data_IF_261979735356
#
_entry.id   IF_261979735356
#
_cell.length_a   1.000
_cell.length_b   1.000
_cell.length_c   1.000
_cell.angle_alpha   90.00
_cell.angle_beta   90.00
_cell.angle_gamma   90.00
#
_symmetry.space_group_name_H-M   'P 1'
#
loop_
_entity.id
_entity.type
_entity.pdbx_description
1 polymer ?
#
# COMPACT_ATOMS: atom_id res chain seq x y z
N UNK A 1 8.55 30.29 -28.70
CA UNK A 1 9.68 29.92 -28.48
C UNK A 1 9.93 29.10 -26.87
N UNK A 2 10.78 28.37 -26.25
CA UNK A 2 10.87 27.76 -24.72
C UNK A 2 11.69 29.04 -24.35
N UNK A 3 12.01 28.67 -23.22
CA UNK A 3 12.34 29.67 -22.08
C UNK A 3 12.98 28.81 -20.77
N UNK A 4 13.82 28.94 -20.62
CA UNK A 4 14.90 28.44 -19.45
C UNK A 4 15.14 30.10 -18.38
N UNK A 5 14.54 30.02 -17.11
CA UNK A 5 15.02 31.09 -16.12
C UNK A 5 16.22 30.46 -15.19
N UNK A 6 17.16 31.59 -14.92
CA UNK A 6 17.84 31.31 -13.92
C UNK A 6 18.30 32.67 -13.40
N UNK A 7 18.75 32.29 -12.03
CA UNK A 7 18.90 33.64 -11.66
C UNK A 7 20.55 33.42 -10.76
N UNK A 8 21.78 34.28 -10.69
CA UNK A 8 22.88 34.32 -10.62
C UNK A 8 22.95 35.48 -9.47
N UNK A 9 23.87 34.99 -8.19
CA UNK A 9 24.08 36.18 -7.33
C UNK A 9 24.72 37.24 -8.06
N UNK A 10 24.53 38.47 -7.76
CA UNK A 10 24.92 39.81 -8.10
C UNK A 10 26.85 39.82 -7.81
N UNK A 11 27.61 39.30 -7.12
CA UNK A 11 28.60 38.82 -6.52
C UNK A 11 29.31 37.84 -7.48
N UNK A 12 29.91 38.03 -8.90
CA UNK A 12 30.69 37.19 -9.76
C UNK A 12 31.46 36.78 -8.68
N UNK A 13 32.09 36.57 -7.81
CA UNK A 13 33.00 36.13 -6.92
C UNK A 13 32.29 34.99 -6.48
N UNK A 14 31.11 34.68 -6.45
CA UNK A 14 30.30 33.63 -5.70
C UNK A 14 30.00 32.51 -6.75
N UNK A 15 30.85 31.36 -6.78
CA UNK A 15 30.57 30.18 -7.81
C UNK A 15 29.61 29.61 -7.68
N UNK A 16 28.87 29.05 -8.42
CA UNK A 16 27.56 27.97 -8.35
C UNK A 16 27.64 27.08 -7.85
N UNK A 17 29.19 26.39 -7.54
CA UNK A 17 29.40 25.24 -6.48
C UNK A 17 29.80 25.33 -5.29
N UNK A 18 29.41 26.59 -4.85
CA UNK A 18 29.63 27.00 -3.62
C UNK A 18 28.76 26.53 -2.73
N UNK A 19 29.22 25.54 -1.63
CA UNK A 19 28.22 24.35 -1.14
C UNK A 19 28.21 22.84 -1.93
N UNK A 20 28.82 22.78 -2.89
CA UNK A 20 28.81 21.45 -4.12
C UNK A 20 29.10 20.24 -2.92
N UNK A 21 28.66 19.34 -2.24
CA UNK A 21 28.75 18.54 -2.02
C UNK A 21 29.21 16.72 -2.74
N UNK A 22 30.43 16.40 -2.94
CA UNK A 22 31.25 15.29 -3.40
C UNK A 22 30.56 13.85 -3.02
N UNK A 23 30.22 13.51 -3.94
CA UNK A 23 29.54 11.89 -3.70
C UNK A 23 30.06 11.20 -2.73
N UNK A 24 29.67 10.82 -1.31
CA UNK A 24 30.44 9.60 -1.56
C UNK A 24 30.22 8.08 -1.20
N UNK A 25 28.96 8.14 -1.94
CA UNK A 25 28.14 6.68 -1.70
C UNK A 25 27.34 6.25 -2.17
N UNK A 26 26.18 5.22 -2.10
CA UNK A 26 24.45 5.63 -2.19
C UNK A 26 24.17 5.22 -1.09
N UNK A 27 22.99 6.03 -0.50
CA UNK A 27 22.46 6.24 0.56
C UNK A 27 21.50 5.27 0.18
N UNK A 28 21.21 4.11 1.57
CA UNK A 28 19.73 3.07 1.78
C UNK A 28 18.90 3.99 1.47
N UNK A 29 17.49 3.41 0.53
CA UNK A 29 16.38 4.29 -0.11
C UNK A 29 15.33 4.42 1.28
N UNK A 30 15.79 3.78 2.39
CA UNK A 30 14.86 4.08 3.42
C UNK A 30 14.85 5.39 4.30
N UNK A 31 15.59 5.99 4.41
CA UNK A 31 16.07 7.29 5.50
C UNK A 31 15.55 8.43 4.74
N UNK A 32 15.57 8.85 3.55
CA UNK A 32 14.94 10.11 2.99
C UNK A 32 15.60 11.96 2.84
N UNK A 33 16.31 11.77 4.00
CA UNK A 33 16.92 13.13 4.13
C UNK A 33 18.31 12.52 4.19
N UNK A 34 19.24 13.27 3.37
CA UNK A 34 20.77 12.69 3.68
C UNK A 34 21.29 13.85 4.95
N UNK A 35 22.20 12.72 6.13
CA UNK A 35 22.05 13.44 7.08
C UNK A 35 23.28 14.14 7.37
N UNK A 36 23.09 14.90 7.71
CA UNK A 36 23.93 15.82 7.82
C UNK A 36 25.47 15.58 8.58
N UNK A 37 26.66 16.28 8.24
CA UNK A 37 28.19 15.51 8.88
C UNK A 37 28.11 15.85 10.01
N UNK A 38 28.23 14.62 10.78
CA UNK A 38 28.93 14.48 12.04
C UNK A 38 29.32 15.68 12.80
N UNK A 39 31.22 16.43 11.63
CA UNK A 39 31.21 17.03 12.46
C UNK A 39 31.05 18.99 11.84
N UNK A 40 29.89 18.87 11.35
CA UNK A 40 29.27 20.00 11.15
C UNK A 40 28.37 20.49 12.76
N UNK A 41 28.63 21.72 13.03
CA UNK A 41 28.65 21.96 14.89
C UNK A 41 27.98 23.49 14.37
N UNK A 42 27.21 23.74 13.21
CA UNK A 42 27.00 25.27 12.70
C UNK A 42 25.47 24.88 13.32
N UNK A 43 24.42 26.12 13.96
CA UNK A 43 23.35 26.12 14.07
C UNK A 43 22.27 25.13 12.99
N UNK A 44 20.80 24.74 13.80
CA UNK A 44 20.02 24.30 12.41
C UNK A 44 19.61 25.02 11.35
N UNK A 45 19.16 26.75 11.56
CA UNK A 45 19.26 27.65 10.94
C UNK A 45 19.72 29.02 10.43
N UNK A 46 21.35 28.16 10.33
CA UNK A 46 22.31 28.93 10.18
C UNK A 46 22.40 29.90 8.67
N UNK A 47 21.79 28.83 7.63
CA UNK A 47 21.34 29.87 6.56
C UNK A 47 19.99 30.67 6.25
N UNK A 48 19.26 30.13 7.12
CA UNK A 48 18.46 31.21 7.76
C UNK A 48 18.57 32.30 7.89
N UNK A 49 18.83 32.82 8.91
CA UNK A 49 19.87 33.72 10.29
C UNK A 49 20.84 34.60 9.22
N UNK A 50 21.28 33.87 8.44
CA UNK A 50 22.49 34.38 7.73
C UNK A 50 21.80 35.46 6.61
N UNK A 51 20.72 34.82 5.92
CA UNK A 51 20.21 35.29 4.80
C UNK A 51 19.12 36.62 5.23
N UNK A 52 18.98 36.69 6.41
CA UNK A 52 18.20 37.66 6.92
C UNK A 52 19.25 38.79 7.53
N UNK A 53 20.03 38.54 8.14
CA UNK A 53 21.43 39.32 7.89
C UNK A 53 21.98 39.96 6.95
N UNK A 54 21.84 39.68 6.01
CA UNK A 54 22.45 40.01 4.69
C UNK A 54 21.04 40.52 3.96
N UNK A 55 20.09 40.79 4.05
CA UNK A 55 18.90 41.26 3.96
C UNK A 55 19.26 42.48 4.23
N UNK A 56 19.28 42.32 5.96
CA UNK A 56 19.48 43.90 6.73
C UNK A 56 20.65 44.82 6.50
N UNK A 57 21.50 44.39 5.67
CA UNK A 57 22.69 44.74 5.42
C UNK A 57 22.55 45.92 4.45
N UNK A 58 23.56 47.11 4.46
CA UNK A 58 23.31 47.89 3.56
C UNK A 58 23.66 47.33 2.20
N UNK A 59 22.54 47.59 1.06
CA UNK A 59 22.66 47.10 -0.09
C UNK A 59 21.83 45.43 -0.18
N UNK A 60 20.99 44.96 0.65
CA UNK A 60 20.43 44.57 0.21
C UNK A 60 21.16 42.83 -0.24
N UNK A 61 20.19 42.18 -0.65
CA UNK A 61 20.12 40.64 -1.21
C UNK A 61 20.26 40.92 -2.97
N UNK A 62 21.22 41.23 -3.42
CA UNK A 62 20.80 41.06 -5.11
C UNK A 62 21.44 40.04 -5.98
N UNK A 63 20.20 39.67 -6.85
CA UNK A 63 20.79 39.10 -8.17
C UNK A 63 19.93 39.41 -9.51
N UNK A 64 21.41 39.00 -10.51
CA UNK A 64 20.52 39.12 -11.43
C UNK A 64 19.99 37.79 -12.80
N UNK A 65 18.50 38.58 -13.06
CA UNK A 65 17.51 37.33 -13.35
C UNK A 65 17.86 37.35 -15.18
N UNK A 66 18.61 36.23 -15.36
CA UNK A 66 18.99 35.43 -17.07
C UNK A 66 17.50 34.78 -17.49
N UNK A 67 17.49 35.02 -18.57
CA UNK A 67 16.62 34.58 -19.80
C UNK A 67 17.45 33.32 -20.65
N UNK A 68 17.39 32.08 -21.05
CA UNK A 68 17.89 31.34 -22.24
C UNK A 68 16.51 30.90 -23.17
N UNK A 69 16.47 31.05 -24.36
CA UNK A 69 15.39 31.33 -25.59
C UNK A 69 16.27 30.36 -26.45
N UNK A 70 14.78 28.74 -26.79
CA UNK A 70 15.20 28.54 -27.87
C UNK A 70 14.51 28.20 -28.48
N UNK A 71 14.27 28.40 -29.80
CA UNK A 71 13.07 28.18 -31.00
C UNK A 71 12.25 26.49 -30.97
N UNK A 72 11.18 26.68 -31.27
CA UNK A 72 10.54 25.33 -30.62
C UNK A 72 10.65 24.39 -31.88
N UNK A 73 11.16 22.99 -32.02
CA UNK A 73 11.96 22.12 -32.68
C UNK A 73 10.30 21.66 -33.60
N UNK A 74 10.16 21.65 -34.43
CA UNK A 74 9.14 21.54 -35.76
C UNK A 74 8.78 19.32 -35.44
N UNK A 75 10.13 18.79 -34.82
CA UNK A 75 10.10 17.33 -34.69
C UNK A 75 9.87 17.22 -33.47
N UNK A 76 8.58 15.89 -32.98
CA UNK A 76 8.11 15.90 -31.78
C UNK A 76 9.62 15.05 -30.40
N UNK A 77 10.63 14.18 -30.95
CA UNK A 77 11.57 13.91 -30.47
C UNK A 77 12.30 14.99 -29.87
N UNK A 78 12.57 15.80 -30.91
CA UNK A 78 13.40 17.09 -30.26
C UNK A 78 13.04 18.19 -29.56
N UNK A 79 11.36 18.06 -30.01
CA UNK A 79 10.68 19.12 -28.78
C UNK A 79 10.72 18.45 -27.04
N UNK A 80 10.77 17.21 -27.15
CA UNK A 80 10.51 16.40 -25.84
C UNK A 80 12.44 16.43 -24.84
N UNK A 81 13.34 16.63 -26.23
CA UNK A 81 14.66 16.63 -25.43
C UNK A 81 15.11 18.05 -25.20
N UNK A 82 14.27 19.22 -25.58
CA UNK A 82 14.30 20.75 -25.42
C UNK A 82 13.77 20.85 -23.90
N UNK A 83 12.82 19.84 -23.51
CA UNK A 83 11.61 19.84 -22.29
C UNK A 83 12.06 18.98 -21.36
N UNK A 84 13.29 17.92 -21.59
CA UNK A 84 13.78 17.20 -20.38
C UNK A 84 14.55 18.03 -19.10
N UNK A 85 13.64 18.39 -18.53
CA UNK A 85 14.73 18.56 -16.84
C UNK A 85 15.63 18.42 -16.65
N UNK A 86 16.35 16.83 -16.92
CA UNK A 86 17.36 16.58 -16.03
C UNK A 86 18.56 17.53 -16.98
N UNK A 87 18.42 17.67 -18.38
CA UNK A 87 19.89 17.81 -19.17
C UNK A 87 19.22 19.65 -19.06
N UNK A 88 20.80 20.30 -19.16
CA UNK A 88 20.75 21.53 -19.41
C UNK A 88 21.38 21.99 -21.09
N UNK A 89 20.58 23.06 -20.98
CA UNK A 89 20.80 23.14 -22.73
C UNK A 89 22.25 23.99 -22.43
N UNK A 90 22.98 23.45 -24.16
CA UNK A 90 24.15 23.87 -24.82
C UNK A 90 24.20 25.89 -24.68
N UNK A 91 25.13 26.44 -23.77
CA UNK A 91 25.12 27.66 -23.66
C UNK A 91 25.97 28.55 -24.84
N UNK A 92 26.71 27.58 -25.75
CA UNK A 92 27.21 28.12 -26.31
C UNK A 92 26.47 28.12 -28.16
N UNK A 93 25.27 27.33 -27.67
CA UNK A 93 24.19 27.49 -28.79
C UNK A 93 23.45 28.26 -27.91
N UNK A 94 22.49 28.16 -26.82
CA UNK A 94 21.56 29.37 -26.28
C UNK A 94 22.12 30.08 -25.16
N UNK A 95 22.62 30.93 -25.51
CA UNK A 95 23.44 31.84 -24.52
C UNK A 95 22.32 32.88 -23.59
N UNK A 96 22.75 32.66 -22.27
CA UNK A 96 21.60 33.00 -21.19
C UNK A 96 22.33 34.51 -21.58
N UNK A 97 20.60 35.20 -21.42
CA UNK A 97 20.41 36.93 -21.37
C UNK A 97 20.33 37.32 -20.32
N UNK A 98 21.22 38.39 -19.64
CA UNK A 98 20.27 39.05 -18.25
C UNK A 98 19.96 40.12 -18.66
N UNK A 99 18.74 39.68 -18.12
CA UNK A 99 16.94 40.24 -18.26
C UNK A 99 16.60 41.26 -17.51
N UNK A 100 16.97 41.88 -16.07
CA UNK A 100 16.81 42.68 -14.85
C UNK A 100 17.56 42.18 -13.38
N UNK A 101 17.55 42.83 -12.62
CA UNK A 101 17.74 42.23 -11.41
C UNK A 101 16.69 42.46 -10.41
N UNK A 102 17.28 41.55 -8.87
CA UNK A 102 16.08 41.29 -8.24
C UNK A 102 16.99 41.78 -6.94
N UNK A 103 16.55 42.96 -6.03
CA UNK A 103 16.92 43.21 -5.10
C UNK A 103 15.63 42.82 -4.39
N UNK A 104 16.74 42.22 -2.87
CA UNK A 104 15.56 41.79 -1.63
C UNK A 104 16.75 42.85 -0.43
N UNK A 105 15.95 43.55 -0.04
CA UNK A 105 15.78 44.57 1.06
C UNK A 105 15.10 44.76 2.46
N UNK A 106 13.91 44.06 2.63
CA UNK A 106 13.33 44.35 3.55
C UNK A 106 12.85 42.21 4.13
N UNK A 107 13.30 41.88 5.18
CA UNK A 107 12.97 40.63 5.74
C UNK A 107 11.44 40.56 5.73
N UNK A 108 10.78 39.32 5.46
CA UNK A 108 9.31 39.41 5.51
C UNK A 108 8.95 38.40 7.45
N UNK A 109 7.80 38.90 7.55
CA UNK A 109 7.48 38.03 9.08
C UNK A 109 7.48 36.72 8.83
N UNK A 110 7.38 35.80 9.89
CA UNK A 110 7.38 34.59 9.61
C UNK A 110 5.61 33.84 8.95
N UNK A 111 4.95 34.98 9.57
CA UNK A 111 3.31 34.27 9.26
C UNK A 111 3.52 35.18 7.92
N UNK A 112 3.92 36.08 7.17
CA UNK A 112 3.65 36.57 5.93
C UNK A 112 4.55 35.32 5.32
N UNK A 113 5.49 34.92 5.50
CA UNK A 113 6.68 34.00 4.69
C UNK A 113 5.73 32.87 4.66
N UNK A 114 5.18 32.77 5.86
CA UNK A 114 4.10 31.38 5.30
C UNK A 114 3.06 30.82 4.82
N UNK A 115 2.63 32.60 4.67
CA UNK A 115 1.17 32.76 3.50
C UNK A 115 1.74 32.46 2.22
N UNK A 116 2.70 32.85 2.12
CA UNK A 116 3.24 32.99 0.71
C UNK A 116 2.85 31.89 -0.40
N UNK A 117 2.25 32.19 -1.79
CA UNK A 117 1.37 31.42 -2.90
C UNK A 117 2.68 31.41 -3.92
N UNK A 118 3.27 30.13 -4.21
CA UNK A 118 3.92 30.57 -5.64
C UNK A 118 3.35 28.89 -6.28
N UNK A 119 3.06 29.51 -7.12
CA UNK A 119 2.46 28.20 -8.25
C UNK A 119 3.07 28.85 -9.48
N UNK A 120 3.66 28.12 -10.16
CA UNK A 120 4.55 27.75 -11.89
C UNK A 120 3.29 28.25 -12.50
N UNK A 121 2.01 27.98 -12.32
CA UNK A 121 0.58 28.46 -13.19
C UNK A 121 0.67 30.15 -12.80
N UNK A 122 0.38 30.78 -12.16
CA UNK A 122 0.65 32.06 -12.39
C UNK A 122 1.65 32.57 -13.11
N UNK A 123 0.88 33.11 -14.39
CA UNK A 123 1.23 33.35 -15.70
C UNK A 123 0.61 34.94 -15.97
N UNK A 124 1.75 35.66 -16.81
CA UNK A 124 1.57 36.99 -17.50
C UNK A 124 0.85 36.42 -18.66
N UNK A 125 0.24 37.45 -19.77
CA UNK A 125 0.19 37.22 -20.95
C UNK A 125 0.79 37.00 -21.97
N UNK A 126 2.25 36.50 -21.51
CA UNK A 126 3.39 36.57 -22.50
C UNK A 126 4.45 35.37 -21.95
N UNK A 127 3.66 34.70 -20.68
CA UNK A 127 4.20 33.21 -20.73
C UNK A 127 3.25 32.74 -20.32
N UNK A 128 3.78 31.52 -21.08
CA UNK A 128 2.73 29.89 -20.54
C UNK A 128 4.02 28.83 -20.30
N UNK A 129 2.89 28.02 -19.80
CA UNK A 129 3.24 26.74 -19.24
C UNK A 129 3.29 25.32 -19.89
N UNK A 130 4.27 24.76 -20.66
CA UNK A 130 3.66 23.39 -21.38
C UNK A 130 2.97 22.82 -20.97
N UNK A 131 2.05 21.98 -21.82
CA UNK A 131 1.04 21.02 -20.85
C UNK A 131 1.29 19.44 -22.03
N UNK A 132 1.34 18.59 -20.69
CA UNK A 132 1.63 17.12 -21.57
C UNK A 132 0.36 16.55 -21.42
N UNK A 133 0.22 15.76 -22.36
CA UNK A 133 -0.79 14.70 -22.52
C UNK A 133 -0.71 13.31 -21.99
N UNK A 134 0.50 13.12 -21.61
CA UNK A 134 0.93 12.05 -20.77
C UNK A 134 1.95 12.20 -19.87
N UNK A 135 1.90 11.01 -19.34
CA UNK A 135 2.84 11.06 -18.05
C UNK A 135 4.24 10.83 -18.54
N UNK A 136 4.67 10.18 -19.37
CA UNK A 136 5.67 9.64 -20.60
C UNK A 136 6.42 11.02 -21.18
N UNK A 137 5.56 12.32 -20.87
CA UNK A 137 6.30 13.05 -21.92
C UNK A 137 7.43 14.08 -20.70
N UNK A 138 8.30 14.72 -21.30
CA UNK A 138 9.05 15.26 -20.18
C UNK A 138 8.20 16.56 -19.59
N UNK A 139 7.49 17.12 -20.32
CA UNK A 139 6.86 18.06 -19.85
C UNK A 139 5.33 17.98 -18.57
N UNK A 140 5.53 16.41 -18.85
CA UNK A 140 4.86 15.98 -17.41
C UNK A 140 4.44 16.65 -16.01
N UNK A 141 5.64 16.72 -15.62
CA UNK A 141 6.98 16.90 -14.51
C UNK A 141 6.41 18.36 -14.56
N UNK A 142 6.40 19.45 -15.00
CA UNK A 142 6.17 20.91 -14.70
C UNK A 142 4.53 20.58 -15.06
N UNK A 143 3.42 20.04 -16.05
CA UNK A 143 2.33 20.38 -15.97
C UNK A 143 1.53 19.56 -14.96
N UNK A 144 2.21 18.08 -13.50
CA UNK A 144 2.38 17.69 -12.55
C UNK A 144 1.81 19.17 -11.43
N UNK A 145 3.11 19.43 -11.66
CA UNK A 145 3.45 20.47 -10.44
C UNK A 145 2.29 21.51 -10.37
N UNK A 146 1.97 22.17 -11.69
CA UNK A 146 0.57 23.26 -11.46
C UNK A 146 -0.68 22.72 -10.58
N UNK A 147 -0.65 21.34 -10.79
CA UNK A 147 -1.85 20.52 -10.43
C UNK A 147 -1.68 20.74 -9.15
N UNK A 148 -0.18 20.15 -8.19
CA UNK A 148 -0.52 19.43 -7.55
C UNK A 148 -0.30 20.64 -6.40
N UNK A 149 0.25 21.74 -7.05
CA UNK A 149 0.56 22.91 -5.94
C UNK A 149 -0.76 23.87 -5.45
N UNK A 150 -1.61 23.54 -6.44
CA UNK A 150 -2.73 24.56 -6.58
C UNK A 150 -3.70 23.48 -5.43
N UNK A 151 -3.78 22.19 -5.63
CA UNK A 151 -4.30 20.97 -4.43
C UNK A 151 -3.61 21.49 -2.94
N UNK A 152 -2.34 21.19 -3.32
CA UNK A 152 -1.78 22.17 -1.82
C UNK A 152 -1.85 23.22 -1.00
N UNK A 153 -2.21 24.29 -2.14
CA UNK A 153 -2.53 25.69 -1.70
C UNK A 153 -3.69 25.61 -0.68
N UNK A 154 -4.74 24.92 -1.22
CA UNK A 154 -6.48 25.43 -1.31
C UNK A 154 -6.42 24.39 0.50
N UNK A 155 -5.11 23.42 0.40
CA UNK A 155 -5.16 22.72 1.86
C UNK A 155 -4.69 23.42 2.56
N UNK A 156 -3.64 23.88 2.62
CA UNK A 156 -2.90 25.09 3.39
C UNK A 156 -3.74 26.73 4.20
N UNK A 157 -5.09 26.65 2.84
CA UNK A 157 -5.56 28.05 3.51
C UNK A 157 -6.81 27.61 4.28
N UNK A 158 -7.35 25.95 4.24
CA UNK A 158 -8.23 25.45 4.69
C UNK A 158 -9.68 25.56 3.32
N UNK A 159 -9.38 25.89 2.22
CA UNK A 159 -9.96 25.83 1.53
C UNK A 159 -11.11 24.70 0.88
N UNK A 160 -11.95 24.67 0.32
CA UNK A 160 -12.61 23.47 -0.04
C UNK A 160 -12.22 23.14 -1.15
N UNK A 161 -11.85 21.69 -1.34
CA UNK A 161 -11.06 21.81 -2.81
C UNK A 161 -12.29 21.45 -3.74
N UNK A 162 -11.94 22.20 -5.32
CA UNK A 162 -12.86 21.91 -6.16
C UNK A 162 -13.14 20.72 -6.70
N UNK A 163 -14.78 20.58 -6.87
CA UNK A 163 -15.11 19.24 -6.92
C UNK A 163 -14.50 18.09 -7.90
N UNK A 164 -13.97 18.87 -9.31
CA UNK A 164 -12.75 17.86 -9.90
C UNK A 164 -12.01 17.39 -9.45
N UNK A 165 -11.40 18.29 -8.77
CA UNK A 165 -9.86 17.84 -7.71
C UNK A 165 -10.40 17.03 -6.43
N UNK A 166 -11.72 16.51 -6.17
CA UNK A 166 -11.43 15.39 -4.75
C UNK A 166 -11.93 14.37 -5.81
N UNK A 167 -12.19 14.34 -7.01
CA UNK A 167 -12.79 13.10 -7.74
C UNK A 167 -12.13 12.61 -8.09
N UNK A 168 -10.77 13.55 -8.48
CA UNK A 168 -8.98 13.14 -8.48
C UNK A 168 -8.44 12.26 -7.93
N UNK A 169 -8.59 13.07 -6.81
CA UNK A 169 -7.90 12.56 -5.53
C UNK A 169 -8.97 10.87 -5.01
N UNK A 170 -9.93 11.33 -5.04
CA UNK A 170 -10.46 9.96 -4.60
C UNK A 170 -10.46 8.89 -5.80
N UNK A 171 -10.42 8.57 -6.52
CA UNK A 171 -10.33 7.84 -7.70
C UNK A 171 -8.35 7.86 -8.07
N UNK A 172 -7.85 8.14 -7.43
CA UNK A 172 -6.03 8.15 -7.52
C UNK A 172 -5.90 6.87 -6.82
N UNK A 173 -5.59 5.74 -7.32
CA UNK A 173 -4.92 4.38 -6.34
C UNK A 173 -4.07 4.77 -5.79
N UNK A 174 -3.10 5.98 -6.00
CA UNK A 174 -2.07 6.35 -5.14
C UNK A 174 -2.25 7.58 -4.51
N UNK A 175 -2.48 7.25 -3.11
CA UNK A 175 -2.42 8.36 -2.00
C UNK A 175 -1.46 9.30 -1.99
N UNK A 176 -2.22 10.64 -2.82
CA UNK A 176 -0.61 11.58 -2.59
C UNK A 176 -0.57 11.79 -1.22
N UNK A 177 1.04 11.21 -1.18
CA UNK A 177 1.57 11.25 0.23
C UNK A 177 1.80 12.82 0.59
N UNK A 178 1.36 13.58 1.25
CA UNK A 178 1.58 14.82 1.64
C UNK A 178 2.17 15.17 2.66
N UNK A 179 2.95 14.50 3.55
CA UNK A 179 3.94 14.72 4.58
C UNK A 179 4.58 15.19 4.79
N UNK A 180 5.42 15.72 2.98
CA UNK A 180 6.10 16.40 3.06
C UNK A 180 6.07 17.62 3.29
N UNK A 181 4.69 18.11 3.25
CA UNK A 181 4.21 19.62 3.43
C UNK A 181 4.13 19.58 4.81
N UNK A 182 4.76 20.58 5.88
CA UNK A 182 4.88 20.36 6.97
C UNK A 182 3.47 21.43 7.46
N UNK A 183 2.62 22.00 6.75
CA UNK A 183 1.27 22.30 7.46
C UNK A 183 0.18 21.26 6.81
N UNK A 184 0.41 20.53 5.66
CA UNK A 184 -0.66 19.07 5.87
C UNK A 184 -0.19 18.58 6.81
N UNK A 185 1.21 18.47 7.61
CA UNK A 185 1.81 17.49 8.44
C UNK A 185 1.21 18.31 9.83
N UNK A 186 0.60 19.56 10.11
CA UNK A 186 0.37 20.56 11.02
C UNK A 186 -1.46 19.97 11.18
N UNK A 187 -2.10 20.31 9.94
CA UNK A 187 -3.65 19.87 9.45
C UNK A 187 -3.87 18.27 9.96
N UNK A 188 -3.27 17.52 9.73
CA UNK A 188 -3.11 16.00 10.20
C UNK A 188 -2.78 15.77 11.78
N UNK A 189 -1.62 17.14 12.40
CA UNK A 189 -1.36 16.90 13.66
C UNK A 189 -2.60 17.72 14.58
N UNK A 190 -3.15 18.48 13.66
CA UNK A 190 -4.82 18.88 14.20
C UNK A 190 -5.86 18.04 14.08
N UNK A 191 -6.40 17.30 13.30
CA UNK A 191 -6.98 16.28 13.06
C UNK A 191 -6.45 14.73 13.88
N UNK A 192 -5.12 14.57 14.27
CA UNK A 192 -4.79 13.45 14.82
C UNK A 192 -4.83 13.72 16.80
N UNK A 193 -5.42 14.59 17.43
CA UNK A 193 -6.12 14.48 18.20
C UNK A 193 -7.00 13.53 18.71
N UNK A 194 -7.86 12.77 17.10
CA UNK A 194 -8.70 11.26 17.45
C UNK A 194 -7.59 10.65 17.91
N UNK A 195 -7.44 9.78 18.79
CA UNK A 195 -7.28 8.36 19.84
C UNK A 195 -6.37 7.83 18.73
N UNK A 196 -4.91 7.36 19.50
CA UNK A 196 -4.17 5.87 19.28
C UNK A 196 -5.20 5.02 18.66
N UNK A 197 -5.36 4.54 17.34
CA UNK A 197 -5.82 4.40 16.32
C UNK A 197 -6.25 2.46 16.94
N UNK A 198 -4.92 2.07 17.84
CA UNK A 198 -4.31 0.78 18.14
C UNK A 198 -5.19 0.65 20.02
N UNK A 199 -5.52 2.14 20.23
CA UNK A 199 -5.51 1.79 22.16
C UNK A 199 -6.41 0.82 22.23
N UNK A 200 -6.04 0.13 23.03
CA UNK A 200 -7.17 -1.15 23.55
C UNK A 200 -7.44 -0.21 25.47
N UNK A 201 -8.81 -0.94 25.54
CA UNK A 201 -9.04 -0.85 26.58
C UNK A 201 -8.79 -2.00 27.81
N UNK A 202 -8.65 -1.60 28.78
CA UNK A 202 -7.74 -2.56 30.22
C UNK A 202 -8.61 -3.87 29.64
N UNK A 203 -9.46 -4.08 29.48
CA UNK A 203 -10.52 -5.62 29.72
C UNK A 203 -10.46 -6.03 28.38
N UNK A 204 -10.11 -5.52 27.28
CA UNK A 204 -9.60 -6.13 25.54
C UNK A 204 -8.43 -6.25 26.33
N UNK A 205 -7.20 -5.36 26.44
CA UNK A 205 -5.73 -6.08 27.13
C UNK A 205 -5.86 -7.59 27.50
N UNK A 206 -6.71 -7.73 29.06
CA UNK A 206 -6.33 -8.29 29.47
C UNK A 206 -7.04 -9.91 29.05
N UNK A 207 -8.21 -9.53 28.00
CA UNK A 207 -9.02 -10.67 27.30
C UNK A 207 -7.61 -11.34 26.26
N UNK A 208 -7.16 -10.33 25.17
CA UNK A 208 -6.53 -10.30 24.59
C UNK A 208 -5.25 -11.17 24.85
N UNK A 209 -4.51 -11.03 26.32
CA UNK A 209 -3.31 -12.19 26.98
C UNK A 209 -3.60 -13.01 27.86
N UNK A 210 -4.86 -13.02 28.44
CA UNK A 210 -5.11 -14.45 28.76
C UNK A 210 -6.08 -15.20 28.37
N UNK A 211 -7.29 -14.25 27.91
CA UNK A 211 -8.08 -15.43 28.01
C UNK A 211 -8.08 -15.69 26.38
N UNK A 212 -7.86 -15.36 25.61
CA UNK A 212 -7.95 -15.60 24.08
C UNK A 212 -6.81 -16.40 24.03
N UNK A 213 -5.71 -16.73 24.28
CA UNK A 213 -4.78 -17.49 23.76
C UNK A 213 -5.45 -18.93 24.79
N UNK A 214 -5.80 -18.87 25.73
CA UNK A 214 -6.39 -19.92 26.15
C UNK A 214 -7.26 -20.89 25.57
N UNK A 215 -8.43 -19.87 24.95
CA UNK A 215 -9.61 -20.37 24.09
C UNK A 215 -8.72 -20.76 23.09
N UNK A 216 -7.83 -20.02 22.34
CA UNK A 216 -7.16 -20.27 21.20
C UNK A 216 -6.53 -22.00 21.10
N UNK A 217 -5.93 -22.16 22.21
CA UNK A 217 -4.69 -23.32 22.29
C UNK A 217 -6.23 -24.31 23.03
N UNK A 218 -6.80 -24.34 23.72
CA UNK A 218 -7.88 -25.42 24.25
C UNK A 218 -8.75 -25.47 23.81
N UNK A 219 -9.72 -24.50 23.23
CA UNK A 219 -11.14 -24.90 22.79
C UNK A 219 -10.28 -25.72 21.16
N UNK A 220 -9.93 -25.45 20.34
CA UNK A 220 -9.84 -26.20 19.02
C UNK A 220 -9.15 -27.55 19.51
N UNK A 221 -7.95 -27.97 20.53
CA UNK A 221 -7.78 -29.79 20.52
C UNK A 221 -8.67 -29.94 21.26
N UNK A 222 -9.13 -29.89 22.23
CA UNK A 222 -10.64 -30.11 22.98
C UNK A 222 -11.63 -30.49 22.43
N UNK A 223 -12.59 -29.54 21.21
CA UNK A 223 -12.94 -29.94 20.29
C UNK A 223 -12.75 -31.56 19.18
N UNK A 224 -11.81 -30.92 18.73
CA UNK A 224 -11.12 -31.85 17.72
C UNK A 224 -10.96 -33.41 18.42
N UNK A 225 -11.00 -33.19 19.63
CA UNK A 225 -10.27 -34.41 20.27
C UNK A 225 -12.10 -35.12 20.60
N UNK A 226 -12.98 -34.84 21.11
CA UNK A 226 -14.18 -35.34 21.01
C UNK A 226 -14.42 -35.72 19.70
N UNK A 227 -14.19 -34.91 18.62
CA UNK A 227 -14.70 -34.88 17.08
C UNK A 227 -13.79 -36.28 16.94
N UNK A 228 -12.70 -37.01 17.17
CA UNK A 228 -11.93 -37.68 16.96
C UNK A 228 -12.87 -39.44 17.54
N UNK A 229 -12.90 -38.96 19.34
CA UNK A 229 -13.27 -39.72 20.32
C UNK A 229 -14.46 -40.47 19.57
N UNK A 230 -15.30 -40.43 18.95
CA UNK A 230 -16.98 -40.81 18.79
C UNK A 230 -16.39 -42.00 16.88
N UNK A 231 -16.01 -41.74 16.18
CA UNK A 231 -15.42 -42.60 15.45
C UNK A 231 -14.42 -43.82 16.50
N UNK A 232 -13.19 -43.27 17.31
CA UNK A 232 -12.72 -44.30 17.49
C UNK A 232 -13.17 -45.09 19.20
N UNK A 233 -14.23 -44.58 19.65
CA UNK A 233 -15.16 -45.49 20.30
C UNK A 233 -15.86 -46.85 19.60
N UNK A 234 -16.49 -45.73 18.84
CA UNK A 234 -17.16 -46.77 17.44
C UNK A 234 -16.28 -48.23 16.98
N UNK A 235 -15.27 -47.67 16.34
CA UNK A 235 -14.12 -49.09 16.37
C UNK A 235 -14.04 -49.74 17.26
N UNK A 236 -13.63 -49.12 18.78
CA UNK A 236 -13.43 -50.31 19.75
C UNK A 236 -14.59 -51.08 20.07
N UNK A 237 -15.86 -50.25 20.40
CA UNK A 237 -16.92 -51.31 20.68
C UNK A 237 -17.16 -52.10 19.49
N UNK A 238 -16.80 -52.07 18.45
CA UNK A 238 -16.68 -53.26 16.99
C UNK A 238 -16.20 -54.21 17.83
N UNK A 239 -14.81 -53.96 18.09
CA UNK A 239 -13.78 -54.90 18.36
C UNK A 239 -14.21 -55.94 19.69
N UNK A 240 -14.91 -55.20 20.62
CA UNK A 240 -15.42 -55.98 21.96
C UNK A 240 -16.79 -56.95 21.40
N UNK A 241 -16.74 -57.01 20.03
CA UNK A 241 -18.16 -57.55 19.77
C UNK A 241 -18.42 -58.40 18.51
N UNK A 242 -17.14 -58.36 17.85
CA UNK A 242 -16.39 -59.02 16.74
C UNK A 242 -14.85 -59.48 17.12
N UNK A 243 -14.57 -60.95 16.56
CA UNK A 243 -13.42 -61.20 17.20
C UNK A 243 -12.20 -60.85 15.35
N UNK A 244 -12.64 -59.99 15.11
CA UNK A 244 -11.95 -59.30 13.69
C UNK A 244 -10.75 -58.15 14.28
N UNK A 245 -9.76 -58.29 13.38
CA UNK A 245 -8.62 -57.87 13.57
C UNK A 245 -8.85 -56.69 13.34
N UNK A 246 -8.33 -55.38 14.51
CA UNK A 246 -9.25 -54.10 14.45
C UNK A 246 -8.21 -53.19 13.46
N UNK A 247 -7.14 -53.32 12.63
CA UNK A 247 -6.28 -52.81 11.42
C UNK A 247 -6.79 -52.78 10.98
N UNK A 248 -7.66 -53.34 9.97
CA UNK A 248 -8.99 -52.80 8.73
C UNK A 248 -9.79 -52.06 8.64
N UNK A 249 -10.02 -51.60 10.44
CA UNK A 249 -11.14 -50.27 10.96
C UNK A 249 -10.36 -49.00 11.16
N UNK A 250 -8.67 -48.90 10.48
CA UNK A 250 -7.93 -48.16 10.86
C UNK A 250 -8.30 -46.55 9.92
N UNK A 251 -8.55 -47.10 8.48
CA UNK A 251 -8.63 -46.51 7.54
C UNK A 251 -9.88 -45.84 7.29
N UNK A 252 -10.77 -46.57 7.33
CA UNK A 252 -11.79 -46.03 7.70
C UNK A 252 -12.41 -45.14 8.99
N UNK A 253 -11.78 -45.55 10.05
CA UNK A 253 -11.56 -44.24 11.14
C UNK A 253 -10.80 -43.10 10.61
N UNK A 254 -9.92 -42.91 10.51
CA UNK A 254 -9.20 -41.80 9.31
C UNK A 254 -10.00 -41.23 8.81
N UNK A 255 -10.78 -41.58 7.88
CA UNK A 255 -11.35 -40.75 6.96
C UNK A 255 -12.96 -40.50 7.79
N UNK A 256 -13.44 -41.10 8.76
CA UNK A 256 -14.60 -41.07 9.21
C UNK A 256 -14.30 -39.75 9.62
N UNK A 257 -13.40 -39.58 11.11
CA UNK A 257 -12.86 -38.46 11.80
C UNK A 257 -12.48 -37.14 11.14
N UNK A 258 -11.66 -37.48 9.86
CA UNK A 258 -11.25 -36.60 8.67
C UNK A 258 -12.84 -35.41 8.44
N UNK A 259 -13.77 -36.28 7.99
CA UNK A 259 -14.83 -35.13 7.33
C UNK A 259 -15.50 -35.21 8.68
N UNK A 260 -16.14 -35.90 9.72
CA UNK A 260 -16.77 -35.02 10.72
C UNK A 260 -15.44 -33.76 10.87
N UNK A 261 -14.27 -33.85 11.10
CA UNK A 261 -13.56 -32.86 11.32
C UNK A 261 -13.65 -31.15 10.50
N UNK A 262 -13.56 -31.94 9.25
CA UNK A 262 -13.70 -31.03 7.87
C UNK A 262 -14.94 -30.27 8.13
N UNK A 263 -16.04 -30.91 8.76
CA UNK A 263 -17.54 -30.56 8.29
C UNK A 263 -17.83 -29.81 9.83
N UNK A 264 -17.26 -30.09 11.31
CA UNK A 264 -17.37 -29.25 12.27
C UNK A 264 -16.57 -27.94 11.83
N UNK A 265 -15.56 -27.53 11.42
CA UNK A 265 -14.72 -26.86 10.94
C UNK A 265 -15.31 -25.31 10.03
N UNK A 266 -16.18 -26.37 9.23
CA UNK A 266 -17.60 -25.42 8.65
C UNK A 266 -18.61 -25.01 9.22
N UNK A 267 -19.25 -25.80 10.67
CA UNK A 267 -20.21 -25.61 10.94
C UNK A 267 -19.54 -24.37 12.02
N UNK A 268 -18.17 -24.64 12.45
CA UNK A 268 -17.47 -23.64 13.35
C UNK A 268 -17.90 -22.50 12.88
N UNK A 269 -17.40 -22.06 11.23
CA UNK A 269 -16.85 -21.13 10.61
C UNK A 269 -18.18 -20.59 10.77
N UNK A 270 -19.78 -20.96 10.57
CA UNK A 270 -20.87 -19.99 10.13
C UNK A 270 -21.39 -19.70 11.66
N UNK A 271 -21.04 -20.48 12.46
CA UNK A 271 -21.53 -20.20 14.08
C UNK A 271 -21.00 -18.93 14.81
N UNK A 272 -19.44 -19.08 14.51
CA UNK A 272 -18.82 -17.73 15.32
C UNK A 272 -18.48 -16.70 14.34
N UNK A 273 -18.09 -16.89 12.74
CA UNK A 273 -17.43 -15.73 11.94
C UNK A 273 -19.00 -15.40 10.88
N UNK A 274 -19.42 -16.10 10.78
CA UNK A 274 -20.87 -15.91 9.68
C UNK A 274 -20.03 -15.95 8.39
N UNK A 275 -20.85 -14.83 7.79
CA UNK A 275 -20.80 -14.05 6.25
C UNK A 275 -19.83 -12.52 6.44
N UNK A 276 -18.95 -12.55 6.20
CA UNK A 276 -18.55 -11.19 5.90
C UNK A 276 -18.38 -10.49 4.02
N UNK A 277 -18.78 -9.35 4.09
CA UNK A 277 -19.29 -8.89 2.95
C UNK A 277 -17.74 -8.14 2.35
N UNK A 278 -17.91 -7.55 1.30
CA UNK A 278 -16.88 -6.81 0.69
C UNK A 278 -17.13 -5.43 0.74
N UNK A 279 -16.11 -4.93 1.36
CA UNK A 279 -15.63 -3.07 2.09
C UNK A 279 -16.10 -3.19 3.38
N UNK A 280 -16.87 -4.33 3.86
CA UNK A 280 -17.19 -4.48 5.07
C UNK A 280 -15.82 -3.84 6.32
N UNK A 281 -16.52 -2.78 7.37
CA UNK A 281 -15.02 -2.54 8.25
C UNK A 281 -15.37 -2.58 9.56
N UNK A 282 -14.38 -3.99 10.16
CA UNK A 282 -14.54 -3.71 11.55
C UNK A 282 -13.49 -3.35 12.51
N UNK A 283 -13.52 -3.10 13.54
CA UNK A 283 -12.59 -2.95 14.40
C UNK A 283 -11.65 -3.94 14.67
N UNK A 284 -10.37 -3.95 14.99
CA UNK A 284 -9.26 -5.00 15.46
C UNK A 284 -9.75 -6.02 16.47
N UNK A 285 -9.72 -4.74 17.86
CA UNK A 285 -10.82 -5.48 18.71
C UNK A 285 -11.94 -5.54 19.12
N UNK A 286 -12.49 -5.52 18.29
CA UNK A 286 -14.16 -6.06 18.00
C UNK A 286 -14.32 -7.46 18.24
N UNK A 287 -15.57 -7.88 19.09
CA UNK A 287 -16.02 -9.21 18.92
C UNK A 287 -15.73 -10.42 17.93
N UNK A 288 -16.26 -9.69 17.10
CA UNK A 288 -15.97 -10.14 15.54
C UNK A 288 -14.34 -11.16 15.10
N UNK A 289 -13.61 -10.05 15.18
CA UNK A 289 -11.91 -10.27 15.39
C UNK A 289 -11.56 -11.20 15.74
N UNK A 290 -11.99 -11.14 17.37
CA UNK A 290 -11.92 -12.35 18.71
C UNK A 290 -12.22 -14.16 18.28
N UNK A 291 -13.87 -13.56 17.79
CA UNK A 291 -14.17 -14.94 17.13
C UNK A 291 -13.60 -15.70 16.00
N UNK A 292 -13.41 -14.91 15.01
CA UNK A 292 -12.75 -14.94 13.82
C UNK A 292 -10.90 -15.73 14.17
N UNK A 293 -10.59 -14.93 14.86
CA UNK A 293 -9.09 -15.82 15.56
C UNK A 293 -9.61 -17.16 16.27
N UNK A 294 -10.50 -17.39 16.79
CA UNK A 294 -10.42 -18.94 17.71
C UNK A 294 -11.04 -19.76 16.48
N UNK A 295 -12.13 -19.25 15.58
CA UNK A 295 -12.11 -19.81 14.33
C UNK A 295 -10.97 -20.50 13.48
N UNK A 296 -10.12 -19.27 13.22
CA UNK A 296 -8.82 -19.82 12.45
C UNK A 296 -8.20 -20.53 13.08
N UNK A 297 -7.85 -20.71 14.68
CA UNK A 297 -6.85 -21.77 15.43
C UNK A 297 -7.78 -22.91 15.16
N UNK A 298 -8.86 -23.10 15.51
CA UNK A 298 -9.28 -24.53 15.07
C UNK A 298 -9.03 -25.13 13.52
N UNK A 299 -9.48 -24.21 12.52
CA UNK A 299 -9.29 -24.40 11.26
C UNK A 299 -8.03 -24.81 10.84
N UNK A 300 -7.08 -24.23 11.67
CA UNK A 300 -5.31 -24.70 11.57
C UNK A 300 -4.68 -25.97 11.75
N UNK A 301 -5.67 -26.50 12.90
CA UNK A 301 -5.40 -27.83 13.11
C UNK A 301 -6.28 -28.93 12.54
N UNK A 302 -7.63 -28.44 12.43
CA UNK A 302 -8.53 -29.25 11.21
C UNK A 302 -7.57 -29.57 10.01
N UNK A 303 -6.47 -28.24 9.40
CA UNK A 303 -5.29 -28.29 8.49
C UNK A 303 -4.52 -29.15 8.29
N UNK A 304 -3.95 -29.62 9.73
CA UNK A 304 -2.76 -30.62 9.55
C UNK A 304 -3.16 -31.64 9.56
N UNK A 305 -4.74 -32.04 9.88
CA UNK A 305 -5.70 -33.16 9.94
C UNK A 305 -6.24 -33.65 8.56
N UNK A 306 -6.92 -32.71 7.56
CA UNK A 306 -7.88 -32.62 6.91
C UNK A 306 -7.05 -31.98 5.49
N UNK A 307 -6.25 -30.47 5.76
CA UNK A 307 -6.15 -30.38 4.48
C UNK A 307 -4.58 -30.77 3.69
N UNK A 308 -3.88 -31.51 4.98
CA UNK A 308 -2.54 -32.19 4.18
C UNK A 308 -2.75 -33.23 3.42
N UNK A 309 -3.88 -33.92 3.43
CA UNK A 309 -4.45 -34.99 2.91
C UNK A 309 -5.46 -34.77 1.29
N UNK A 310 -5.80 -33.70 1.35
CA UNK A 310 -7.07 -33.29 0.59
C UNK A 310 -6.64 -31.88 -0.31
N UNK A 311 -5.80 -31.33 0.02
CA UNK A 311 -5.22 -30.26 -0.97
C UNK A 311 -4.75 -30.87 -1.89
N UNK A 312 -5.39 -29.93 -3.39
CA UNK A 312 -4.98 -30.29 -4.50
C UNK A 312 -6.36 -31.17 -5.21
N UNK A 313 -7.19 -31.27 -4.35
CA UNK A 313 -8.66 -32.14 -4.60
C UNK A 313 -9.88 -31.85 -5.02
N UNK A 314 -10.85 -32.20 -5.53
CA UNK A 314 -12.37 -31.91 -5.30
C UNK A 314 -12.53 -31.78 -4.15
N UNK A 315 -12.29 -32.22 -2.69
CA UNK A 315 -13.27 -32.38 -1.40
C UNK A 315 -12.69 -31.08 -0.81
N UNK A 316 -11.38 -30.32 -1.54
CA UNK A 316 -10.90 -29.42 -0.84
C UNK A 316 -11.59 -28.44 -1.43
N UNK A 317 -11.55 -28.18 -2.60
CA UNK A 317 -12.76 -27.48 -3.38
C UNK A 317 -13.88 -27.29 -2.32
N UNK A 318 -14.63 -28.55 -2.61
CA UNK A 318 -15.91 -28.22 -1.80
C UNK A 318 -15.79 -28.16 -0.24
N UNK A 319 -14.76 -28.19 0.51
CA UNK A 319 -14.75 -27.88 1.45
C UNK A 319 -14.87 -26.12 1.69
N UNK A 320 -14.22 -25.62 0.74
CA UNK A 320 -13.74 -24.13 0.58
C UNK A 320 -15.06 -23.45 0.10
N UNK A 321 -15.78 -24.41 -1.06
CA UNK A 321 -17.13 -23.44 -0.97
C UNK A 321 -18.46 -23.66 0.03
N UNK A 322 -18.15 -25.12 0.93
CA UNK A 322 -18.92 -24.51 1.83
C UNK A 322 -18.70 -23.72 2.96
N UNK A 323 -17.47 -23.32 3.14
CA UNK A 323 -16.77 -22.42 4.26
C UNK A 323 -17.04 -20.91 3.12
N UNK A 324 -17.58 -20.86 2.57
CA UNK A 324 -18.53 -19.39 1.79
C UNK A 324 -17.55 -19.20 0.52
N UNK A 325 -16.31 -19.39 -0.09
CA UNK A 325 -15.62 -19.43 -1.22
C UNK A 325 -16.84 -19.68 -2.66
N UNK A 326 -16.42 -18.68 -3.42
CA UNK A 326 -16.57 -18.82 -5.03
C UNK A 326 -15.99 -19.58 -5.38
N UNK A 327 -15.86 -20.87 -6.05
CA UNK A 327 -15.31 -21.74 -7.29
C UNK A 327 -15.88 -22.66 -7.95
N UNK A 328 -15.54 -22.73 -9.07
CA UNK A 328 -16.78 -22.91 -10.36
C UNK A 328 -15.65 -24.37 -10.90
N UNK A 329 -16.71 -25.66 -10.15
CA UNK A 329 -16.37 -26.79 -10.07
C UNK A 329 -16.60 -27.40 -11.28
N UNK A 330 -17.21 -27.07 -12.47
CA UNK A 330 -17.52 -27.70 -13.97
C UNK A 330 -16.48 -27.81 -14.95
N UNK A 331 -15.57 -26.56 -14.74
CA UNK A 331 -14.50 -26.17 -15.57
C UNK A 331 -13.35 -26.68 -14.98
N UNK A 332 -13.10 -26.81 -13.78
CA UNK A 332 -11.76 -27.35 -12.85
C UNK A 332 -11.18 -26.14 -12.11
N UNK A 333 -10.96 -26.56 -10.93
CA UNK A 333 -9.85 -25.63 -10.34
C UNK A 333 -8.45 -26.54 -9.28
N UNK A 334 -7.66 -25.76 -9.26
CA UNK A 334 -6.31 -26.63 -8.60
C UNK A 334 -6.38 -25.62 -7.42
N UNK A 335 -6.60 -25.76 -5.98
CA UNK A 335 -6.19 -25.31 -4.85
C UNK A 335 -5.10 -25.94 -3.66
N UNK A 336 -3.92 -25.66 -3.77
CA UNK A 336 -2.60 -26.44 -3.02
C UNK A 336 -2.29 -25.25 -1.89
N UNK A 337 -3.41 -24.61 -0.95
CA UNK A 337 -2.55 -23.72 -0.32
C UNK A 337 -4.25 -23.54 0.63
N UNK A 338 -3.86 -23.99 2.05
CA UNK A 338 -4.63 -23.89 3.17
C UNK A 338 -4.78 -22.19 3.56
N UNK A 339 -3.92 -21.37 2.93
CA UNK A 339 -3.79 -19.88 2.88
C UNK A 339 -5.13 -19.43 1.76
N UNK A 340 -5.63 -20.06 0.80
CA UNK A 340 -6.49 -19.74 0.58
C UNK A 340 -8.11 -19.89 1.43
N UNK A 341 -8.59 -20.17 2.15
CA UNK A 341 -9.36 -20.84 3.27
C UNK A 341 -9.22 -19.61 4.47
N UNK A 342 -8.30 -18.39 4.05
CA UNK A 342 -8.05 -17.87 5.27
C UNK A 342 -9.29 -16.94 5.62
N UNK A 343 -10.09 -16.23 4.49
CA UNK A 343 -11.36 -15.50 4.16
C UNK A 343 -11.78 -16.40 2.84
N UNK A 344 -12.51 -17.66 3.30
CA UNK A 344 -13.10 -18.39 2.29
C UNK A 344 -13.77 -17.58 1.67
N UNK A 345 -15.20 -16.46 1.89
CA UNK A 345 -15.91 -15.68 1.60
C UNK A 345 -15.73 -14.53 0.74
N UNK A 346 -13.83 -14.36 0.56
CA UNK A 346 -13.47 -13.43 0.05
C UNK A 346 -12.83 -13.98 -1.19
N UNK A 347 -12.37 -15.51 -1.70
CA UNK A 347 -12.21 -15.83 -2.42
C UNK A 347 -12.96 -16.64 -3.79
N UNK A 348 -12.80 -15.87 -4.84
CA UNK A 348 -13.33 -16.26 -6.11
C UNK A 348 -12.24 -16.86 -6.90
N UNK A 349 -12.68 -18.44 -7.22
CA UNK A 349 -11.40 -19.20 -8.40
C UNK A 349 -12.76 -19.47 -9.45
N UNK A 350 -12.18 -18.89 -10.51
CA UNK A 350 -12.80 -19.09 -11.76
C UNK A 350 -12.67 -20.50 -12.52
N UNK A 351 -12.82 -20.84 -13.91
CA UNK A 351 -13.05 -22.08 -14.57
C UNK A 351 -11.03 -22.65 -14.72
N UNK A 352 -10.48 -23.71 -14.50
CA UNK A 352 -9.21 -23.79 -14.44
C UNK A 352 -8.10 -22.40 -13.98
N UNK A 353 -8.74 -22.26 -12.75
CA UNK A 353 -7.74 -21.33 -11.78
C UNK A 353 -7.12 -22.19 -10.88
N UNK A 354 -5.80 -21.92 -10.98
CA UNK A 354 -4.66 -22.00 -10.38
C UNK A 354 -3.89 -21.62 -9.19
N UNK A 355 -4.06 -21.99 -8.03
CA UNK A 355 -3.34 -21.82 -7.12
C UNK A 355 -2.32 -22.85 -5.49
N UNK A 356 -1.11 -22.59 -6.04
CA UNK A 356 0.12 -23.01 -6.06
C UNK A 356 0.02 -23.39 -4.33
N UNK A 357 1.26 -24.14 -4.42
CA UNK A 357 0.81 -24.60 -2.43
C UNK A 357 2.02 -23.18 -1.90
N UNK A 358 1.37 -23.28 -0.40
CA UNK A 358 1.58 -22.18 0.10
C UNK A 358 1.13 -21.16 -0.06
N UNK A 359 0.42 -20.98 -1.06
CA UNK A 359 0.02 -19.64 -1.62
C UNK A 359 -0.67 -18.82 -0.49
N UNK A 360 -0.70 -17.26 0.11
CA UNK A 360 -1.44 -16.74 0.70
C UNK A 360 -2.27 -15.63 -0.06
N UNK A 361 -3.74 -16.22 0.08
CA UNK A 361 -5.04 -15.65 -0.34
C UNK A 361 -5.69 -14.40 0.77
N UNK A 362 -4.73 -12.95 0.59
CA UNK A 362 -5.59 -12.31 2.08
C UNK A 362 -7.04 -11.48 1.35
N UNK A 363 -8.13 -11.91 2.06
CA UNK A 363 -9.01 -11.60 1.92
C UNK A 363 -9.82 -10.20 3.02
N UNK A 364 -8.24 -9.87 3.64
CA UNK A 364 -8.47 -8.68 4.77
C UNK A 364 -6.79 -8.06 4.77
N UNK A 365 -6.92 -6.87 5.19
CA UNK A 365 -6.00 -6.30 5.63
C UNK A 365 -6.14 -5.33 6.71
N UNK A 366 -5.27 -5.50 7.73
CA UNK A 366 -5.28 -4.52 9.06
C UNK A 366 -4.66 -2.91 8.35
N UNK A 367 -6.18 -1.78 8.95
CA UNK A 367 -5.70 -0.68 8.63
C UNK A 367 -4.66 -0.04 9.94
N UNK A 368 -3.92 0.82 9.53
CA UNK A 368 -2.94 1.18 10.92
C UNK A 368 -4.05 2.69 11.17
N UNK A 369 -4.40 3.39 10.25
CA UNK A 369 -5.48 4.64 9.99
C UNK A 369 -7.09 3.99 10.89
N UNK A 370 -7.40 4.26 11.74
CA UNK A 370 -8.51 3.82 12.39
C UNK A 370 -8.61 2.69 13.07
N UNK A 371 -7.79 1.91 12.98
CA UNK A 371 -7.42 0.22 13.56
C UNK A 371 -8.80 -0.55 13.58
N UNK A 372 -8.90 -0.31 12.00
CA UNK A 372 -9.87 -1.46 11.12
C UNK A 372 -9.50 -2.64 10.04
N UNK A 373 -10.23 -3.69 10.25
CA UNK A 373 -9.88 -4.30 9.49
C UNK A 373 -10.94 -4.19 7.82
N UNK A 374 -10.26 -4.47 6.96
CA UNK A 374 -11.01 -3.79 5.66
C UNK A 374 -10.67 -5.56 4.59
N UNK A 375 -12.08 -6.15 4.51
CA UNK A 375 -12.15 -6.92 3.46
C UNK A 375 -12.21 -6.57 1.82
N UNK A 376 -11.73 -7.39 1.43
CA UNK A 376 -11.76 -7.67 -0.46
C UNK A 376 -11.88 -8.76 -0.65
N UNK A 377 -12.12 -8.99 -1.89
CA UNK A 377 -12.08 -9.93 -2.79
C UNK A 377 -11.38 -10.24 -3.17
N UNK A 378 -10.31 -11.71 -3.19
CA UNK A 378 -9.46 -11.86 -4.41
C UNK A 378 -9.86 -12.58 -5.68
N UNK A 379 -9.84 -12.46 -6.56
CA UNK A 379 -10.44 -12.75 -7.94
C UNK A 379 -9.40 -13.62 -8.61
N UNK A 380 -9.64 -14.56 -9.46
CA UNK A 380 -8.77 -15.58 -9.78
C UNK A 380 -9.85 -16.13 -10.67
N UNK A 381 -9.11 -15.17 -12.14
CA UNK A 381 -10.19 -15.65 -13.38
C UNK A 381 -9.55 -16.71 -14.50
N UNK A 382 -10.63 -16.91 -15.32
CA UNK A 382 -10.40 -18.27 -16.03
C UNK A 382 -8.71 -18.42 -16.12
N UNK A 383 -8.18 -19.69 -16.00
CA UNK A 383 -6.71 -20.06 -16.51
C UNK A 383 -5.91 -19.22 -15.59
N UNK A 384 -6.48 -18.52 -14.49
CA UNK A 384 -5.40 -17.89 -13.47
C UNK A 384 -4.71 -18.58 -13.04
N UNK A 385 -3.29 -17.98 -12.72
CA UNK A 385 -2.43 -18.89 -11.92
C UNK A 385 -1.91 -17.67 -10.80
N UNK A 386 -1.73 -18.40 -9.80
CA UNK A 386 -1.20 -17.76 -8.24
C UNK A 386 -0.04 -18.86 -7.92
N UNK A 387 1.31 -18.16 -7.81
CA UNK A 387 2.60 -19.44 -7.88
C UNK A 387 2.67 -19.40 -6.29
N UNK A 388 2.93 -20.85 -6.18
CA UNK A 388 3.96 -20.90 -5.00
C UNK A 388 4.44 -20.42 -3.62
N UNK A 389 3.84 -20.13 -2.99
CA UNK A 389 4.22 -18.92 -1.80
C UNK A 389 4.12 -17.60 -2.34
N UNK A 390 2.94 -17.22 -3.19
CA UNK A 390 3.09 -15.81 -3.54
C UNK A 390 1.97 -15.67 -3.08
N UNK A 391 1.72 -14.27 -2.79
CA UNK A 391 0.87 -13.66 -1.64
C UNK A 391 0.13 -12.48 -2.50
N UNK A 392 -1.49 -12.88 -2.44
CA UNK A 392 -2.22 -12.20 -3.21
C UNK A 392 -3.05 -11.23 -2.08
N UNK A 393 -2.64 -9.83 -1.91
CA UNK A 393 -3.77 -8.78 -0.71
C UNK A 393 -5.43 -8.80 -1.59
N UNK A 394 -5.98 -8.21 -0.40
CA UNK A 394 -7.13 -7.75 -1.14
C UNK A 394 -7.13 -6.78 -2.18
N UNK A 395 -8.48 -7.36 -2.65
CA UNK A 395 -8.96 -6.71 -4.14
C UNK A 395 -8.06 -6.66 -5.12
N UNK A 396 -7.23 -8.01 -5.05
CA UNK A 396 -6.09 -8.64 -5.89
C UNK A 396 -7.39 -9.22 -7.40
N UNK A 397 -6.84 -8.81 -8.32
CA UNK A 397 -7.52 -9.98 -9.69
C UNK A 397 -6.98 -10.25 -10.52
N UNK A 398 -6.47 -11.44 -10.73
CA UNK A 398 -5.74 -12.13 -11.68
C UNK A 398 -6.74 -12.47 -12.91
N UNK A 399 -6.37 -11.92 -13.60
CA UNK A 399 -6.65 -11.69 -14.90
C UNK A 399 -6.80 -13.01 -15.64
N UNK A 400 -7.76 -13.26 -16.31
CA UNK A 400 -8.01 -14.64 -17.71
C UNK A 400 -5.98 -15.13 -18.13
N UNK A 401 -6.15 -16.17 -17.73
CA UNK A 401 -4.47 -16.52 -17.89
C UNK A 401 -2.94 -15.68 -17.08
N UNK A 402 -3.42 -14.64 -16.41
CA UNK A 402 -2.81 -14.21 -15.78
C UNK A 402 -2.17 -14.96 -15.12
N UNK A 403 -0.74 -14.36 -14.61
CA UNK A 403 0.38 -15.32 -13.76
C UNK A 403 1.06 -14.42 -13.14
N UNK A 404 0.97 -14.52 -11.59
CA UNK A 404 1.66 -14.57 -10.44
C UNK A 404 2.71 -15.42 -9.92
N UNK A 405 3.49 -14.45 -10.23
CA UNK A 405 5.26 -15.66 -9.85
C UNK A 405 5.11 -16.30 -8.71
N UNK A 406 5.71 -17.34 -8.48
CA UNK A 406 6.47 -18.02 -7.33
C UNK A 406 6.82 -17.24 -6.51
N UNK A 407 6.65 -17.09 -5.05
CA UNK A 407 7.55 -16.07 -4.07
C UNK A 407 6.88 -14.63 -4.01
N UNK A 408 6.35 -14.16 -5.17
CA UNK A 408 5.92 -12.73 -5.35
C UNK A 408 4.80 -12.52 -4.68
N UNK A 409 4.53 -11.07 -4.91
CA UNK A 409 3.30 -10.38 -4.28
C UNK A 409 3.03 -9.57 -4.83
N UNK A 410 0.93 -9.39 -4.92
CA UNK A 410 0.54 -8.92 -5.26
C UNK A 410 -0.40 -8.00 -4.46
N UNK A 411 0.11 -6.23 -4.30
CA UNK A 411 -0.23 -5.17 -3.59
C UNK A 411 -2.42 -4.99 -3.95
N UNK A 412 -2.32 -4.31 -2.93
CA UNK A 412 -3.99 -4.02 -2.66
C UNK A 412 -4.70 -3.70 -3.90
N UNK A 413 -5.78 -4.49 -4.25
CA UNK A 413 -6.23 -3.68 -5.81
C UNK A 413 -5.70 -4.32 -6.42
N UNK A 414 -4.59 -4.75 -6.77
CA UNK A 414 -3.39 -4.83 -8.26
C UNK A 414 -4.06 -5.51 -8.99
N UNK A 415 -4.18 -5.43 -10.35
CA UNK A 415 -4.71 -6.52 -11.39
C UNK A 415 -3.28 -7.14 -11.84
N UNK A 416 -3.30 -8.44 -12.50
CA UNK A 416 -2.41 -9.26 -12.37
C UNK A 416 -2.52 -9.82 -13.99
N UNK A 417 -1.99 -8.89 -15.03
CA UNK A 417 -1.92 -8.84 -16.48
C UNK A 417 -1.81 -10.40 -17.08
N UNK A 418 -2.39 -10.95 -18.03
CA UNK A 418 -1.68 -11.89 -18.79
C UNK A 418 -0.80 -11.39 -19.70
N UNK A 419 0.38 -12.33 -19.59
CA UNK A 419 1.52 -11.75 -21.05
C UNK A 419 1.15 -11.99 -22.02
#
# INVERSE_FOLDING_TARGET
>A
MYGKFKLRPYDETIGEDSGKVEPLGILPPETGAIPRDEDDTRPLLFLDKDFKTRVESPGGVRYIFQLQLRPIPDDESARDIALDCTKPWDEEQFPKIDIGEIGIDQNLSKEDSESLEFNPFLRCHEVDVIRAMSSSQSASIDHGRSLIYEICQHLRNGDPLPQSWRVFLEQSDVKVDLSGCPMAAALERKADNERVTLARTWYQTTWALLVQPLLQTIFPYFLLGLIIYAPLNSVLRYKSTASTNVHWLLPLFWVSSGILAALSCVIAKWVLVGKKEEGENMFIWSRGVFMDTIWQAFRTIVGDYFVDVTCGSHWYLLWMKLMGSYVELEHGAYVDSMGATLNPEMVVIEGDGCVGKEALLFGHVYDGEGGQVKFGKVVIEEGGFVGSRAVAMPGVTVESGGSLSDLSLAMKGETVRSR
#
